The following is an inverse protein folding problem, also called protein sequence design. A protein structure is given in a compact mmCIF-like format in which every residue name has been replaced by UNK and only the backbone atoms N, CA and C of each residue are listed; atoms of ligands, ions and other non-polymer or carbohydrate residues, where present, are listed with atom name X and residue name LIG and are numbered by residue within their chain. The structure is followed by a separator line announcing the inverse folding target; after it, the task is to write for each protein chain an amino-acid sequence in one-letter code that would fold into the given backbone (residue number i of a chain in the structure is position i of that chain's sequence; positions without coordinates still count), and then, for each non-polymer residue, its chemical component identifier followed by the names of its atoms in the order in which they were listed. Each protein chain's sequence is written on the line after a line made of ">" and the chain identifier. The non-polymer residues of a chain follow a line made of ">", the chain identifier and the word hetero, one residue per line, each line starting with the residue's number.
data_IF_183511146941
#
_entry.id   IF_183511146941
#
_cell.length_a   1.000
_cell.length_b   1.000
_cell.length_c   1.000
_cell.angle_alpha   90.00
_cell.angle_beta   90.00
_cell.angle_gamma   90.00
#
_symmetry.space_group_name_H-M   'P 1'
#
loop_
_entity.id
_entity.type
_entity.pdbx_description
1 polymer ?
#
# COMPACT_ATOMS: atom_id res chain seq x y z
N UNK A 1 18.79 -7.59 6.06
CA UNK A 1 19.41 -6.80 5.26
C UNK A 1 20.40 -5.37 5.70
N UNK A 2 20.94 -4.72 4.42
CA UNK A 2 21.75 -3.71 4.36
C UNK A 2 20.55 -2.41 4.39
N UNK A 3 20.99 -1.08 4.74
CA UNK A 3 20.18 0.12 4.69
C UNK A 3 19.79 0.17 3.10
N UNK A 4 20.84 -0.10 2.25
CA UNK A 4 20.61 -0.01 1.10
C UNK A 4 19.59 -1.17 0.29
N UNK A 5 19.27 -2.17 0.96
CA UNK A 5 18.58 -2.98 0.36
C UNK A 5 16.84 -2.49 0.42
N UNK A 6 16.33 -1.89 1.62
CA UNK A 6 15.50 -1.23 1.79
C UNK A 6 15.23 -0.16 0.88
N UNK A 7 15.93 0.73 0.80
CA UNK A 7 16.22 2.00 -0.32
C UNK A 7 15.51 1.72 -1.27
N UNK A 8 16.42 0.21 -2.34
CA UNK A 8 16.55 0.25 -3.41
C UNK A 8 14.87 -0.43 -3.29
N UNK A 9 14.48 -1.38 -2.74
CA UNK A 9 12.94 -1.95 -3.02
C UNK A 9 12.19 -0.89 -2.96
N UNK A 10 12.32 0.01 -1.99
CA UNK A 10 11.32 1.20 -1.52
C UNK A 10 11.10 1.85 -2.60
N UNK A 11 12.26 2.22 -3.41
CA UNK A 11 12.44 2.85 -5.55
C UNK A 11 11.72 1.80 -6.10
N UNK A 12 11.49 0.87 -5.79
CA UNK A 12 10.99 -0.91 -6.62
C UNK A 12 9.42 -0.71 -6.47
N UNK A 13 8.72 -0.67 -5.47
CA UNK A 13 7.75 -0.68 -4.67
C UNK A 13 6.78 -0.22 -6.08
N UNK A 14 5.88 -0.96 -6.14
CA UNK A 14 4.47 -0.83 -7.57
C UNK A 14 3.81 0.71 -7.19
N UNK A 15 3.28 1.25 -5.76
CA UNK A 15 2.44 1.91 -5.42
C UNK A 15 2.80 2.97 -4.50
N UNK A 16 4.02 3.49 -4.59
CA UNK A 16 4.74 4.37 -3.76
C UNK A 16 3.83 5.88 -4.00
N UNK A 17 3.18 6.08 -2.82
CA UNK A 17 2.92 7.19 -2.93
C UNK A 17 1.46 7.58 -3.30
N UNK A 18 0.91 6.47 -3.99
CA UNK A 18 -0.52 6.51 -3.91
C UNK A 18 -1.72 5.31 -2.87
N UNK A 19 -2.47 5.36 -2.84
CA UNK A 19 -3.96 5.05 -1.96
C UNK A 19 -4.20 3.42 -2.61
N UNK A 20 -3.96 2.98 -1.72
CA UNK A 20 -3.38 1.58 -1.35
C UNK A 20 -4.69 1.08 -0.45
N UNK A 21 -5.13 -0.45 -0.41
CA UNK A 21 -6.05 -0.96 0.56
C UNK A 21 -5.36 -2.71 0.26
N UNK A 22 -4.95 -2.49 2.03
CA UNK A 22 -4.18 -4.26 2.49
C UNK A 22 -5.67 -4.84 3.04
N UNK A 23 -5.91 -5.97 2.69
CA UNK A 23 -6.97 -6.84 3.08
C UNK A 23 -6.34 -8.31 4.22
N UNK A 24 -7.03 -8.42 4.84
CA UNK A 24 -6.60 -9.22 5.91
C UNK A 24 -7.65 -9.87 6.17
N UNK A 25 -7.57 -11.64 6.30
CA UNK A 25 -8.45 -12.06 6.66
C UNK A 25 -9.67 -11.89 7.91
N UNK A 26 -10.81 -11.81 7.87
CA UNK A 26 -11.79 -11.53 8.62
C UNK A 26 -11.67 -10.04 9.59
N UNK A 27 -10.57 -9.43 9.15
CA UNK A 27 -10.31 -7.61 9.65
C UNK A 27 -11.14 -6.74 8.62
N UNK A 28 -11.56 -5.78 8.89
CA UNK A 28 -11.76 -4.77 7.91
C UNK A 28 -10.68 -4.50 7.04
N UNK A 29 -11.07 -3.95 5.98
CA UNK A 29 -9.86 -3.42 4.79
C UNK A 29 -8.99 -1.93 5.70
N UNK A 30 -8.02 -1.93 5.80
CA UNK A 30 -7.18 -0.70 5.99
C UNK A 30 -6.74 -0.03 4.83
N UNK A 31 -6.93 1.26 4.24
CA UNK A 31 -6.81 2.31 3.36
C UNK A 31 -6.01 3.24 4.06
N UNK A 32 -4.55 3.20 3.26
CA UNK A 32 -3.99 4.30 3.45
C UNK A 32 -3.26 4.66 2.27
N UNK A 33 -1.76 5.90 1.85
CA UNK A 33 -1.07 6.03 0.86
C UNK A 33 0.17 5.30 1.33
N UNK A 34 0.99 4.21 0.62
CA UNK A 34 1.76 3.58 0.56
C UNK A 34 3.58 4.80 0.36
N UNK A 35 3.80 4.58 1.72
CA UNK A 35 5.00 4.84 2.08
C UNK A 35 6.29 4.19 1.99
N UNK A 36 6.34 3.13 1.84
CA UNK A 36 7.73 2.45 1.49
C UNK A 36 7.74 0.74 2.63
N UNK A 37 8.67 0.44 2.86
CA UNK A 37 8.74 -0.27 4.06
C UNK A 37 9.58 -0.11 4.94
N UNK A 38 9.96 -0.18 6.17
CA UNK A 38 10.81 -0.27 7.33
C UNK A 38 11.77 -1.29 7.51
N UNK A 39 12.18 -0.77 8.11
CA UNK A 39 13.64 -1.71 8.51
C UNK A 39 13.99 -2.91 8.89
N UNK A 40 12.56 -3.46 9.45
CA UNK A 40 11.82 -5.12 9.38
C UNK A 40 11.28 -5.82 8.36
N UNK A 41 11.14 -4.78 7.12
CA UNK A 41 9.99 -5.49 6.09
C UNK A 41 8.47 -5.05 5.79
N UNK A 42 8.20 -4.15 7.10
CA UNK A 42 6.63 -4.11 6.51
C UNK A 42 6.28 -2.85 6.26
N UNK A 43 5.21 -2.83 5.38
CA UNK A 43 4.92 -2.13 4.72
C UNK A 43 4.40 -0.51 5.43
N UNK A 44 4.73 0.59 5.24
CA UNK A 44 4.20 1.73 6.05
C UNK A 44 3.29 2.70 5.19
N UNK A 45 2.12 2.63 5.69
CA UNK A 45 1.02 3.61 5.37
C UNK A 45 0.77 4.79 6.21
N UNK A 46 0.56 6.23 5.73
CA UNK A 46 -0.07 7.15 5.90
C UNK A 46 -1.29 6.68 5.70
N UNK A 47 -1.97 6.84 7.10
CA UNK A 47 -3.70 7.02 7.24
C UNK A 47 -4.18 8.12 7.40
N UNK A 48 -5.52 8.04 7.14
CA UNK A 48 -6.31 9.51 6.99
C UNK A 48 -6.10 10.59 8.19
N UNK A 49 -5.48 10.03 9.36
CA UNK A 49 -5.74 11.23 10.42
C UNK A 49 -4.52 11.47 10.88
N UNK A 50 -3.18 11.65 8.90
CA UNK A 50 -1.99 11.55 8.89
C UNK A 50 -1.02 10.90 10.02
N UNK A 51 -1.20 9.67 10.37
CA UNK A 51 -0.86 8.67 11.37
C UNK A 51 -0.07 7.58 10.17
N UNK A 52 1.16 7.55 10.64
CA UNK A 52 1.68 6.58 10.16
C UNK A 52 1.48 5.16 10.59
N UNK A 53 1.51 3.84 10.24
CA UNK A 53 1.13 2.87 10.09
C UNK A 53 2.13 1.87 9.62
N UNK A 54 2.50 0.57 10.25
CA UNK A 54 3.20 -0.35 9.42
C UNK A 54 2.46 -1.49 9.77
N UNK A 55 2.38 -2.44 9.19
CA UNK A 55 1.58 -3.68 8.68
C UNK A 55 2.56 -4.63 8.28
N UNK A 56 2.82 -6.18 8.90
CA UNK A 56 3.68 -7.12 8.47
C UNK A 56 3.46 -7.70 7.71
N UNK A 57 1.95 -8.00 7.04
CA UNK A 57 1.06 -8.85 6.21
C UNK A 57 0.22 -8.45 5.81
N UNK A 58 -0.40 -8.87 4.58
CA UNK A 58 -1.86 -8.66 3.97
C UNK A 58 -1.73 -8.19 2.71
N UNK A 59 -2.77 -8.52 1.63
CA UNK A 59 -2.65 -8.38 0.33
C UNK A 59 -2.97 -7.15 -0.11
N UNK A 60 -1.97 -6.54 -0.98
CA UNK A 60 -1.91 -4.93 -1.30
C UNK A 60 -2.90 -4.67 -2.61
N UNK A 61 -3.85 -3.80 -2.37
CA UNK A 61 -4.91 -3.55 -4.12
C UNK A 61 -4.25 -2.22 -4.53
N UNK A 62 -4.37 -1.35 -5.39
CA UNK A 62 -4.57 0.13 -5.94
C UNK A 62 -5.75 0.04 -5.63
N UNK A 63 -5.97 1.25 -5.12
CA UNK A 63 -7.53 2.05 -4.83
C UNK A 63 -7.09 3.55 -5.43
N UNK A 64 -7.32 3.20 -6.77
CA UNK A 64 -7.73 4.99 -7.04
C UNK A 64 -8.83 5.97 -6.75
N UNK A 65 -8.17 6.76 -6.21
CA UNK A 65 -9.44 8.26 -5.94
C UNK A 65 -10.14 8.74 -7.06
N UNK A 66 -9.87 8.27 -8.39
CA UNK A 66 -10.00 9.26 -9.71
C UNK A 66 -11.05 7.72 -10.32
N UNK A 67 -11.76 7.21 -9.57
CA UNK A 67 -12.60 5.71 -10.07
C UNK A 67 -14.35 6.67 -11.01
N UNK A 68 -13.43 8.02 -11.50
CA UNK A 68 -14.29 8.65 -12.36
C UNK A 68 -14.26 8.37 -14.20
N UNK A 69 -15.42 8.02 -14.29
CA UNK A 69 -15.62 7.38 -15.89
C UNK A 69 -14.40 6.42 -16.70
N UNK A 70 -13.97 5.61 -16.98
CA UNK A 70 -13.98 4.58 -17.11
C UNK A 70 -14.13 3.26 -17.16
N UNK A 71 -15.15 2.77 -17.66
CA UNK A 71 -15.70 1.30 -17.51
C UNK A 71 -14.53 0.31 -17.63
N UNK A 72 -13.54 0.07 -16.44
CA UNK A 72 -12.86 -1.20 -16.22
C UNK A 72 -13.64 -2.34 -15.81
N UNK A 73 -13.76 -3.62 -16.62
CA UNK A 73 -13.90 -4.65 -16.23
C UNK A 73 -15.41 -5.32 -16.95
N UNK A 74 -15.64 -5.49 -17.73
CA UNK A 74 -16.36 -6.45 -18.68
C UNK A 74 -15.43 -7.79 -18.96
N UNK A 75 -15.71 -9.10 -18.57
CA UNK A 75 -15.17 -10.23 -19.01
C UNK A 75 -13.81 -10.72 -17.96
N UNK A 76 -14.79 -11.20 -17.01
CA UNK A 76 -14.55 -12.99 -16.56
C UNK A 76 -15.73 -13.38 -16.38
#
# INVERSE_FOLDING_TARGET
>A
ASPTFFEQWTDHLAFIGEQVMIVQSEKQPIIGIEKGIDSHGNLVLLLADNVEKTFEVGDVHLRPLNASNESGGKHA
#
